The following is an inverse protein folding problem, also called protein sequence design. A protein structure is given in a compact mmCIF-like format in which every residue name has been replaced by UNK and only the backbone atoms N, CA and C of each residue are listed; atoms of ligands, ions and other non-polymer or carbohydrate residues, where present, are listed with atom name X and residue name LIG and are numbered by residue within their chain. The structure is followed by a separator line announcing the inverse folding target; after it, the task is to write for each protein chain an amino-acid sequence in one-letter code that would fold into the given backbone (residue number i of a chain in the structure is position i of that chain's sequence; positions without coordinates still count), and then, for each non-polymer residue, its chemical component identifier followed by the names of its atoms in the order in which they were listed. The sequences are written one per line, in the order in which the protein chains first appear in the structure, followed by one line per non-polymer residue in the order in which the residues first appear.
data_IF_203863976682
#
_entry.id   IF_203863976682
#
_cell.length_a   1.000
_cell.length_b   1.000
_cell.length_c   1.000
_cell.angle_alpha   90.00
_cell.angle_beta   90.00
_cell.angle_gamma   90.00
#
_symmetry.space_group_name_H-M   'P 1'
#
loop_
_entity.id
_entity.type
_entity.pdbx_description
1 polymer ?
#
# COMPACT_ATOMS: atom_id res chain seq x y z
N UNK A 1 -0.28 34.07 -2.15
CA UNK A 1 -1.36 32.99 -2.75
C UNK A 1 -1.93 31.89 -1.61
N UNK A 2 -1.29 30.91 -1.67
CA UNK A 2 -1.74 30.18 -0.09
C UNK A 2 -2.00 30.69 1.37
N UNK A 3 -0.89 31.25 1.42
CA UNK A 3 -0.68 32.19 2.32
C UNK A 3 -1.83 32.96 2.87
N UNK A 4 -1.84 34.01 2.02
CA UNK A 4 -2.99 35.48 1.43
C UNK A 4 -4.43 34.50 1.77
N UNK A 5 -4.53 33.42 0.98
CA UNK A 5 -5.96 33.14 1.43
C UNK A 5 -6.10 31.89 2.55
N UNK A 6 -5.27 31.72 3.99
CA UNK A 6 -5.46 31.40 5.15
C UNK A 6 -5.28 29.78 4.65
N UNK A 7 -4.96 29.42 3.37
CA UNK A 7 -4.71 27.80 3.59
C UNK A 7 -3.53 27.03 4.11
N UNK A 8 -4.16 26.28 5.24
CA UNK A 8 -3.20 25.36 4.93
C UNK A 8 -1.98 24.78 4.50
N UNK A 9 -0.33 24.57 5.04
CA UNK A 9 0.03 24.29 3.80
C UNK A 9 1.39 24.11 5.14
N UNK A 10 2.36 22.84 3.87
CA UNK A 10 3.40 22.55 4.60
C UNK A 10 4.47 22.33 3.75
N UNK A 11 5.99 22.48 3.80
CA UNK A 11 6.61 22.50 3.12
C UNK A 11 7.40 21.00 3.33
N UNK A 12 7.08 20.03 2.30
CA UNK A 12 7.87 18.32 1.99
C UNK A 12 9.25 18.65 2.15
N UNK A 13 9.87 17.81 2.72
CA UNK A 13 11.49 17.74 2.88
C UNK A 13 11.80 16.48 2.05
N UNK A 14 11.95 17.10 0.93
CA UNK A 14 12.64 16.14 -0.26
C UNK A 14 13.94 16.62 -1.02
N UNK A 15 14.32 15.83 -1.50
CA UNK A 15 15.81 16.00 -2.29
C UNK A 15 15.32 17.04 -3.67
N UNK A 16 13.94 16.69 -4.23
CA UNK A 16 13.33 16.94 -5.32
C UNK A 16 11.91 17.62 -5.77
N UNK A 17 11.66 18.16 -6.76
CA UNK A 17 10.25 18.42 -6.78
C UNK A 17 10.01 16.98 -7.77
N UNK A 18 9.67 15.57 -7.38
CA UNK A 18 9.16 14.76 -8.13
C UNK A 18 8.02 14.87 -8.48
N UNK A 19 7.13 14.07 -9.79
CA UNK A 19 5.81 14.13 -10.16
C UNK A 19 5.76 15.93 -11.01
N UNK A 20 7.00 16.27 -11.29
CA UNK A 20 7.17 17.67 -11.90
C UNK A 20 7.91 17.58 -12.94
N UNK A 21 7.92 19.25 -13.65
CA UNK A 21 8.89 19.40 -14.87
C UNK A 21 9.98 18.99 -14.40
N UNK A 22 10.69 19.08 -13.16
CA UNK A 22 11.86 18.65 -12.80
C UNK A 22 12.27 17.60 -12.82
N UNK A 23 11.30 16.38 -13.53
CA UNK A 23 11.50 15.42 -13.45
C UNK A 23 12.40 15.00 -14.80
N UNK A 24 11.84 16.15 -16.25
CA UNK A 24 12.25 15.82 -17.55
C UNK A 24 13.67 15.60 -17.82
N UNK A 25 14.45 15.78 -17.31
CA UNK A 25 16.26 16.00 -17.94
C UNK A 25 16.31 14.38 -17.66
N UNK A 26 15.94 13.55 -16.71
CA UNK A 26 16.28 12.42 -16.89
C UNK A 26 15.35 11.20 -17.75
N UNK A 27 14.32 11.71 -18.05
CA UNK A 27 13.52 10.90 -18.69
C UNK A 27 14.06 9.79 -19.26
N UNK A 28 14.80 10.29 -20.24
CA UNK A 28 15.39 9.88 -21.71
C UNK A 28 16.19 8.57 -21.42
N UNK A 29 17.22 8.79 -20.30
CA UNK A 29 17.95 7.90 -19.80
C UNK A 29 17.36 7.01 -18.76
N UNK A 30 16.06 7.20 -18.16
CA UNK A 30 14.95 6.38 -17.39
C UNK A 30 14.79 5.42 -18.71
N UNK A 31 13.86 6.23 -19.21
CA UNK A 31 12.80 4.96 -21.14
C UNK A 31 13.94 4.28 -21.41
N UNK A 32 15.19 4.73 -21.59
CA UNK A 32 16.47 3.65 -22.00
C UNK A 32 17.00 2.48 -21.04
N UNK A 33 16.69 2.67 -19.72
CA UNK A 33 17.13 1.55 -18.67
C UNK A 33 15.78 0.67 -18.92
N UNK A 34 14.96 1.16 -18.86
CA UNK A 34 13.58 0.40 -18.65
C UNK A 34 13.29 -0.56 -19.78
N UNK A 35 13.41 0.39 -20.88
CA UNK A 35 13.50 -0.86 -22.26
C UNK A 35 14.38 -1.56 -22.61
N UNK A 36 15.46 -2.15 -21.40
CA UNK A 36 16.38 -3.16 -21.16
C UNK A 36 16.02 -4.04 -20.20
N UNK A 37 14.83 -3.85 -19.47
CA UNK A 37 14.17 -4.78 -18.36
C UNK A 37 13.17 -5.64 -18.93
N UNK A 38 12.49 -6.77 -19.10
CA UNK A 38 11.47 -7.60 -19.32
C UNK A 38 10.37 -7.31 -18.59
N UNK A 39 9.69 -6.97 -19.06
CA UNK A 39 8.29 -6.52 -18.46
C UNK A 39 7.05 -7.69 -18.48
N UNK A 40 6.61 -8.53 -17.77
CA UNK A 40 5.21 -8.60 -17.88
C UNK A 40 4.25 -8.22 -18.02
N UNK A 41 2.43 -9.69 -18.32
CA UNK A 41 1.14 -8.51 -17.80
C UNK A 41 1.14 -9.04 -16.15
N UNK A 42 1.26 -8.29 -15.38
CA UNK A 42 0.87 -8.50 -13.95
C UNK A 42 0.04 -9.59 -13.39
N UNK A 43 0.09 -10.77 -12.95
CA UNK A 43 -0.79 -11.74 -12.74
C UNK A 43 -1.98 -11.09 -11.65
N UNK A 44 -1.86 -10.23 -10.86
CA UNK A 44 -2.73 -9.47 -9.62
C UNK A 44 -2.87 -7.98 -10.29
N UNK A 45 -3.94 -7.22 -10.44
CA UNK A 45 -4.40 -6.30 -11.02
C UNK A 45 -4.26 -5.28 -10.41
N UNK A 46 -3.86 -3.95 -10.56
CA UNK A 46 -3.50 -3.03 -9.54
C UNK A 46 -4.20 -1.78 -10.27
N UNK A 47 -4.16 -0.73 -9.47
CA UNK A 47 -5.06 0.51 -9.69
C UNK A 47 -3.83 1.53 -10.17
N UNK A 48 -3.66 2.21 -11.27
CA UNK A 48 -2.70 2.93 -11.98
C UNK A 48 -2.75 4.36 -11.15
N UNK A 49 -1.56 4.65 -10.51
CA UNK A 49 -1.46 6.43 -10.49
C UNK A 49 -1.67 6.92 -11.10
N UNK A 50 -1.47 7.12 -12.73
CA UNK A 50 -1.67 8.10 -13.89
C UNK A 50 -3.03 8.16 -14.34
N UNK A 51 -3.45 6.92 -14.46
CA UNK A 51 -5.08 7.35 -15.12
C UNK A 51 -5.91 6.99 -13.61
N UNK A 52 -5.50 6.70 -12.58
CA UNK A 52 -6.43 6.57 -10.90
C UNK A 52 -7.25 5.34 -11.40
N UNK A 53 -7.03 4.51 -12.20
CA UNK A 53 -7.94 3.13 -12.72
C UNK A 53 -7.50 1.96 -12.65
N UNK A 54 -7.92 0.79 -12.84
CA UNK A 54 -6.88 -0.54 -13.06
C UNK A 54 -5.99 -0.13 -14.71
N UNK A 55 -4.79 -0.80 -14.28
CA UNK A 55 -4.23 -0.62 -15.29
C UNK A 55 -4.04 -1.49 -16.01
N UNK A 56 -4.11 -1.40 -17.59
CA UNK A 56 -4.31 -2.63 -18.55
C UNK A 56 -2.62 -3.58 -18.73
N UNK A 57 -2.91 -4.77 -19.22
CA UNK A 57 -1.56 -4.92 -19.81
C UNK A 57 -0.85 -4.56 -20.46
N UNK A 58 -1.00 -3.97 -21.74
CA UNK A 58 -0.47 -3.13 -22.49
C UNK A 58 0.55 -1.69 -21.36
N UNK A 59 -0.59 -1.25 -20.81
CA UNK A 59 0.15 -0.16 -19.73
C UNK A 59 1.19 -0.90 -18.91
N UNK A 60 0.79 -1.93 -18.19
CA UNK A 60 1.95 -2.50 -17.17
C UNK A 60 3.07 -2.97 -18.20
N UNK A 61 2.99 -2.90 -18.93
CA UNK A 61 4.73 -3.79 -19.94
C UNK A 61 4.90 -2.64 -20.65
N UNK A 62 4.42 -1.48 -20.42
CA UNK A 62 5.05 -0.15 -21.67
C UNK A 62 6.13 0.47 -20.66
N UNK A 63 7.66 0.85 -21.36
CA UNK A 63 8.40 1.75 -20.86
C UNK A 63 7.53 2.99 -20.47
N UNK A 64 7.04 3.60 -21.66
CA UNK A 64 6.61 5.08 -21.63
C UNK A 64 5.46 4.91 -20.70
N UNK A 65 5.05 4.29 -20.09
CA UNK A 65 3.81 4.29 -18.96
C UNK A 65 4.27 4.38 -17.92
N UNK A 66 5.77 4.29 -17.78
CA UNK A 66 6.69 3.86 -16.56
C UNK A 66 7.16 5.25 -16.25
N UNK A 67 7.74 5.85 -17.59
CA UNK A 67 8.06 7.48 -17.59
C UNK A 67 7.08 8.54 -17.48
N UNK A 68 5.82 7.90 -17.92
CA UNK A 68 4.48 9.31 -17.07
C UNK A 68 4.37 9.49 -15.94
N UNK A 69 4.36 7.79 -15.26
CA UNK A 69 4.39 8.15 -13.90
C UNK A 69 5.16 8.34 -13.13
N UNK A 70 6.48 8.63 -13.70
CA UNK A 70 7.59 9.50 -12.56
C UNK A 70 7.07 11.34 -12.67
N UNK A 71 6.97 11.63 -13.81
CA UNK A 71 6.46 12.82 -14.48
C UNK A 71 5.01 13.19 -14.07
N UNK A 72 4.11 12.71 -14.17
CA UNK A 72 2.59 13.25 -13.86
C UNK A 72 2.07 12.91 -12.68
N UNK A 73 1.21 13.74 -12.13
CA UNK A 73 0.49 13.67 -10.92
C UNK A 73 -0.06 12.30 -10.68
N UNK A 74 0.29 11.72 -9.45
CA UNK A 74 -0.19 10.70 -8.63
C UNK A 74 -1.98 10.84 -8.59
N UNK A 75 -3.05 10.05 -9.02
CA UNK A 75 -4.06 9.65 -9.14
C UNK A 75 -4.62 9.15 -7.81
N UNK A 76 -4.29 9.23 -6.73
CA UNK A 76 -4.66 8.44 -5.37
C UNK A 76 -5.95 8.39 -5.27
N UNK A 77 -6.81 9.80 -4.85
CA UNK A 77 -7.83 9.55 -4.73
C UNK A 77 -9.21 8.84 -5.58
N UNK A 78 -8.94 9.21 -6.91
CA UNK A 78 -9.27 8.37 -7.98
C UNK A 78 -9.15 7.00 -8.14
N UNK A 79 -7.97 6.77 -7.53
CA UNK A 79 -7.45 5.13 -7.29
C UNK A 79 -8.43 4.31 -5.68
N UNK A 80 -8.12 5.48 -4.61
CA UNK A 80 -8.81 5.06 -3.80
C UNK A 80 -10.39 4.91 -4.36
N UNK A 81 -11.40 6.00 -4.85
CA UNK A 81 -12.47 5.70 -5.26
C UNK A 81 -12.89 4.55 -5.86
N UNK A 82 -11.89 4.21 -6.45
CA UNK A 82 -11.97 2.73 -7.33
C UNK A 82 -12.41 1.83 -6.41
N UNK A 83 -11.69 1.66 -5.46
CA UNK A 83 -11.35 0.53 -4.34
C UNK A 83 -12.52 0.81 -3.40
N UNK A 84 -13.32 1.82 -3.27
CA UNK A 84 -13.87 1.99 -1.88
C UNK A 84 -15.36 1.74 -2.20
N UNK A 85 -15.80 1.74 -3.70
CA UNK A 85 -16.75 0.83 -4.24
C UNK A 85 -17.34 -0.14 -3.57
N UNK A 86 -16.24 -1.33 -3.35
CA UNK A 86 -17.02 -2.95 -2.48
C UNK A 86 -16.26 -2.58 -1.46
N UNK A 87 -17.01 -3.96 -0.56
CA UNK A 87 -16.19 -3.39 1.12
C UNK A 87 -14.75 -4.23 0.94
N UNK A 88 -13.89 -3.53 1.20
CA UNK A 88 -12.47 -3.82 0.92
C UNK A 88 -11.48 -3.79 2.55
N UNK A 89 -10.74 -4.61 2.72
CA UNK A 89 -9.64 -4.59 3.66
C UNK A 89 -8.52 -3.78 3.11
N UNK A 90 -8.00 -2.93 3.81
CA UNK A 90 -6.46 -2.29 3.46
C UNK A 90 -5.27 -2.52 4.21
N UNK A 91 -4.30 -2.97 3.88
CA UNK A 91 -3.06 -3.37 4.34
C UNK A 91 -1.89 -2.13 4.06
N UNK A 92 -1.59 -1.50 4.73
CA UNK A 92 -0.75 -0.46 3.97
C UNK A 92 0.71 -1.53 4.78
N UNK A 93 1.64 -1.86 3.66
CA UNK A 93 2.90 -2.35 3.26
C UNK A 93 3.66 -1.02 3.47
N UNK A 94 4.04 -0.62 4.44
CA UNK A 94 5.34 0.80 4.67
C UNK A 94 5.64 0.86 5.94
N UNK A 95 6.22 1.82 6.17
CA UNK A 95 6.16 2.32 7.51
C UNK A 95 5.73 3.44 7.73
N UNK A 96 4.61 3.52 8.66
CA UNK A 96 3.68 4.87 8.60
C UNK A 96 2.24 4.61 8.77
N UNK A 97 0.91 5.07 8.39
CA UNK A 97 0.20 4.97 8.29
C UNK A 97 -0.17 6.37 7.14
N UNK A 98 0.34 6.61 6.13
CA UNK A 98 -0.21 7.75 5.63
C UNK A 98 -1.15 8.02 4.10
N UNK A 99 -0.95 6.26 3.73
CA UNK A 99 -1.92 6.29 2.52
C UNK A 99 -3.13 5.47 3.31
N UNK A 100 -3.51 4.83 4.66
CA UNK A 100 -4.67 4.51 5.76
C UNK A 100 -5.24 5.66 5.72
N UNK A 101 -4.70 6.60 6.21
CA UNK A 101 -5.23 8.51 6.54
C UNK A 101 -6.06 8.78 5.52
N UNK A 102 -4.99 8.59 3.84
CA UNK A 102 -5.30 9.28 3.19
C UNK A 102 -7.13 8.53 2.60
N UNK A 103 -7.12 7.20 2.46
CA UNK A 103 -8.02 6.31 2.69
C UNK A 103 -9.18 6.41 3.25
N UNK A 104 -9.06 6.41 4.33
CA UNK A 104 -10.08 7.44 5.77
C UNK A 104 -10.68 8.67 5.36
N UNK A 105 -9.68 9.24 5.21
CA UNK A 105 -9.97 10.83 4.87
C UNK A 105 -11.18 10.93 3.02
N UNK A 106 -11.56 10.29 2.58
CA UNK A 106 -11.91 9.98 1.11
C UNK A 106 -13.25 9.90 1.59
N UNK A 107 -14.42 10.87 0.79
CA UNK A 107 -15.40 10.80 0.99
C UNK A 107 -16.36 10.04 0.29
N UNK A 108 -15.89 8.88 -0.02
CA UNK A 108 -16.59 7.42 -0.31
C UNK A 108 -15.94 6.60 0.42
N UNK A 109 -15.64 6.92 1.82
CA UNK A 109 -15.24 5.75 2.84
C UNK A 109 -16.08 6.19 3.98
N UNK A 110 -16.30 4.47 4.21
CA UNK A 110 -17.56 3.70 4.88
C UNK A 110 -16.92 2.88 5.86
N UNK A 111 -16.44 3.51 6.57
CA UNK A 111 -15.84 2.27 8.08
C UNK A 111 -14.81 1.14 7.66
N UNK A 112 -14.46 0.73 6.66
CA UNK A 112 -13.43 0.07 5.48
C UNK A 112 -12.46 -0.04 6.40
N UNK A 113 -11.84 -1.63 7.00
CA UNK A 113 -10.54 -1.31 7.92
C UNK A 113 -9.41 -1.27 7.04
N UNK A 114 -8.44 -0.75 7.99
CA UNK A 114 -6.80 -0.27 7.81
C UNK A 114 -6.10 -0.65 8.78
N UNK A 115 -5.51 -2.02 8.17
CA UNK A 115 -4.18 -2.11 8.59
C UNK A 115 -2.85 -2.20 8.56
N UNK A 116 -1.94 -1.92 9.65
CA UNK A 116 -0.28 -1.66 9.01
C UNK A 116 0.53 -2.38 9.47
N UNK A 117 1.44 -3.22 8.00
CA UNK A 117 2.74 -3.79 8.54
C UNK A 117 3.74 -2.94 9.37
N UNK A 118 4.51 -2.45 9.39
CA UNK A 118 5.86 -1.55 9.61
C UNK A 118 4.85 -0.09 10.62
N UNK A 119 6.22 -0.18 11.99
CA UNK A 119 5.68 0.85 12.62
C UNK A 119 6.34 2.33 11.85
N UNK A 120 5.75 3.26 12.52
CA UNK A 120 6.08 5.17 12.19
C UNK A 120 7.56 4.87 12.94
N UNK A 121 8.68 5.29 11.89
CA UNK A 121 9.99 6.07 12.45
C UNK A 121 9.72 6.17 13.95
N UNK A 122 10.32 5.86 15.24
CA UNK A 122 10.67 6.39 16.42
C UNK A 122 9.48 5.49 17.47
N UNK A 123 8.42 4.91 16.55
CA UNK A 123 7.46 4.55 17.57
C UNK A 123 8.10 3.27 18.63
N UNK A 124 7.56 3.29 19.74
CA UNK A 124 7.93 2.67 20.98
C UNK A 124 7.52 0.85 20.45
N UNK A 125 6.88 0.60 19.75
CA UNK A 125 6.32 -0.83 19.05
C UNK A 125 7.78 -1.35 18.75
N UNK A 126 8.38 -2.52 18.50
CA UNK A 126 8.39 -3.22 17.01
C UNK A 126 8.03 -3.35 16.20
N UNK A 127 8.22 -3.67 15.20
CA UNK A 127 7.95 -4.38 13.43
C UNK A 127 7.67 -5.26 13.71
N UNK A 128 8.30 -6.51 14.05
CA UNK A 128 7.56 -7.97 14.54
C UNK A 128 6.19 -8.04 15.31
N UNK A 129 5.96 -6.92 16.10
CA UNK A 129 4.84 -6.31 17.11
C UNK A 129 3.53 -5.96 16.32
N UNK A 130 3.95 -5.33 15.65
CA UNK A 130 2.77 -4.19 14.56
C UNK A 130 2.89 -5.70 13.24
N UNK A 131 3.54 -6.50 13.11
CA UNK A 131 3.01 -7.72 11.60
C UNK A 131 2.10 -8.41 12.49
N UNK A 132 2.45 -8.62 13.73
CA UNK A 132 1.59 -9.39 14.52
C UNK A 132 0.48 -9.49 14.77
N UNK A 133 0.36 -8.20 15.07
CA UNK A 133 -1.20 -7.69 15.75
C UNK A 133 -1.70 -7.17 14.47
N UNK A 134 -1.58 -7.19 12.95
CA UNK A 134 -1.92 -7.43 11.79
C UNK A 134 -2.81 -8.23 11.80
N UNK A 135 -1.71 -9.65 11.97
CA UNK A 135 -2.26 -11.08 11.41
C UNK A 135 -3.65 -11.04 12.88
N UNK A 136 -3.29 -10.86 13.89
CA UNK A 136 -4.09 -10.96 14.67
C UNK A 136 -5.70 -10.70 14.12
N UNK A 137 -5.23 -9.15 13.78
CA UNK A 137 -6.73 -8.16 13.00
C UNK A 137 -6.88 -9.42 12.18
N UNK A 138 -6.23 -9.64 10.92
CA UNK A 138 -6.76 -10.76 10.12
C UNK A 138 -7.84 -11.80 10.61
N UNK A 139 -6.76 -12.62 11.45
CA UNK A 139 -7.36 -13.94 12.33
C UNK A 139 -8.85 -13.68 12.62
N UNK A 140 -8.70 -12.69 13.77
CA UNK A 140 -10.28 -12.37 14.58
C UNK A 140 -11.46 -12.41 13.21
N UNK A 141 -11.30 -11.50 12.11
CA UNK A 141 -11.79 -11.26 10.81
C UNK A 141 -12.64 -12.56 10.00
N UNK A 142 -12.02 -13.42 10.63
CA UNK A 142 -11.50 -14.88 9.86
C UNK A 142 -11.27 -15.09 8.67
N UNK A 143 -9.88 -14.06 8.00
CA UNK A 143 -9.27 -14.74 7.27
C UNK A 143 -8.35 -15.60 7.17
N UNK A 144 -8.17 -16.61 5.94
CA UNK A 144 -7.46 -18.07 6.15
C UNK A 144 -6.15 -17.52 5.95
N UNK A 145 -5.66 -17.54 6.95
CA UNK A 145 -3.94 -17.20 7.34
C UNK A 145 -3.29 -18.42 7.44
N UNK A 146 -2.52 -19.18 6.69
CA UNK A 146 -1.62 -20.41 6.05
C UNK A 146 -0.37 -20.34 7.44
N UNK A 147 -0.94 -20.41 8.49
CA UNK A 147 -0.18 -20.64 9.67
C UNK A 147 0.87 -21.65 9.75
N UNK A 148 0.95 -22.78 8.48
CA UNK A 148 1.84 -23.41 8.15
C UNK A 148 2.82 -23.08 7.58
N UNK A 149 2.84 -22.06 6.46
CA UNK A 149 3.56 -21.23 6.03
C UNK A 149 4.55 -19.78 6.71
N UNK A 150 3.59 -20.12 7.43
CA UNK A 150 4.04 -18.29 8.67
C UNK A 150 5.14 -19.27 9.35
N UNK A 151 5.35 -20.12 10.21
CA UNK A 151 6.28 -21.01 10.84
C UNK A 151 6.57 -21.79 10.30
N UNK A 152 7.41 -21.53 8.37
CA UNK A 152 8.06 -22.26 7.87
C UNK A 152 9.65 -22.28 8.26
N UNK A 153 9.84 -21.11 8.87
CA UNK A 153 11.41 -21.01 9.75
C UNK A 153 11.08 -20.77 11.37
N UNK A 154 10.15 -20.99 11.69
CA UNK A 154 10.25 -21.06 13.42
C UNK A 154 10.73 -23.01 13.15
N UNK A 155 11.62 -23.15 14.35
CA UNK A 155 12.20 -24.46 14.67
C UNK A 155 11.54 -24.52 15.69
N UNK A 156 10.59 -25.01 15.66
CA UNK A 156 9.03 -24.86 16.87
C UNK A 156 8.83 -26.98 16.99
N UNK A 157 8.56 -27.27 18.31
CA UNK A 157 7.82 -28.43 18.72
C UNK A 157 6.41 -28.51 18.84
N UNK A 158 6.03 -29.48 18.26
CA UNK A 158 4.29 -29.30 18.91
C UNK A 158 4.49 -30.25 20.62
N UNK A 159 3.59 -29.12 21.68
CA UNK A 159 3.40 -29.61 22.91
C UNK A 159 1.71 -29.49 22.76
N UNK A 160 1.62 -30.33 24.34
CA UNK A 160 0.55 -30.49 24.67
C UNK A 160 -0.43 -29.02 24.85
N UNK A 161 -1.11 -29.12 24.46
CA UNK A 161 -2.07 -27.65 24.88
C UNK A 161 -3.45 -28.54 26.08
N UNK A 162 -3.80 -27.16 26.68
CA UNK A 162 -5.50 -27.80 26.80
C UNK A 162 -6.40 -28.06 26.10
N UNK A 163 -7.40 -28.98 26.42
CA UNK A 163 -8.33 -29.71 25.09
C UNK A 163 -9.50 -28.13 24.88
N UNK A 164 -10.12 -28.23 23.93
CA UNK A 164 -11.12 -27.61 23.72
C UNK A 164 -12.13 -27.77 24.78
N UNK A 165 -13.18 -26.56 25.48
CA UNK A 165 -13.96 -26.33 26.82
C UNK A 165 -15.02 -26.76 25.95
N UNK A 166 -15.65 -27.85 25.67
CA UNK A 166 -16.84 -27.96 25.43
C UNK A 166 -18.52 -27.11 26.46
N UNK A 167 -18.91 -26.17 26.03
CA UNK A 167 -19.74 -25.74 26.74
C UNK A 167 -20.83 -26.84 27.65
N UNK A 168 -20.87 -26.69 28.71
CA UNK A 168 -21.83 -28.07 29.89
C UNK A 168 -22.69 -27.50 29.78
N UNK A 169 -23.70 -28.33 29.04
CA UNK A 169 -25.54 -28.18 28.72
C UNK A 169 -26.27 -28.28 30.20
#
# INVERSE_FOLDING_TARGET
RLVEGGIQHRRLKTSHAFHSAMMTPMLHDFAQLLGQIPMHAPHKRFISNVSGTWITEEQATSPDYWVQQVRNAVLFSEGAAQLLVQPTLFIECGPGNTLSTFIQGHNQYSDQPTLLTLRKANAAIDDEHMLHRTLAALWVRGENIDWRRFNQTALGKHIPLPDYPFEQT
#
